data_IF_167271544851
#
_entry.id   IF_167271544851
#
_cell.length_a   1.000
_cell.length_b   1.000
_cell.length_c   1.000
_cell.angle_alpha   90.00
_cell.angle_beta   90.00
_cell.angle_gamma   90.00
#
_symmetry.space_group_name_H-M   'P 1'
#
loop_
_entity.id
_entity.type
_entity.pdbx_description
1 polymer ?
#
# COMPACT_ATOMS: atom_id res chain seq x y z
N UNK A 1 14.48 18.36 -8.03
CA UNK A 1 12.85 17.84 -8.75
C UNK A 1 11.95 16.22 -8.19
N UNK A 2 12.83 15.03 -7.62
CA UNK A 2 12.73 14.16 -7.27
C UNK A 2 12.33 13.64 -5.52
N UNK A 3 11.93 15.33 -5.09
CA UNK A 3 11.91 14.92 -3.72
C UNK A 3 10.13 15.48 -3.43
N UNK A 4 9.30 15.07 -4.34
CA UNK A 4 7.89 15.63 -4.15
C UNK A 4 7.20 14.85 -3.43
N UNK A 5 5.93 14.94 -2.56
CA UNK A 5 5.45 13.38 -1.88
C UNK A 5 5.05 12.27 -2.72
N UNK A 6 4.62 12.78 -4.35
CA UNK A 6 4.15 11.47 -5.23
C UNK A 6 5.42 10.51 -5.09
N UNK A 7 6.49 11.23 -5.29
CA UNK A 7 7.72 10.36 -5.33
C UNK A 7 7.37 9.56 -3.94
N UNK A 8 7.60 9.89 -3.06
CA UNK A 8 7.66 9.26 -1.77
C UNK A 8 6.66 7.90 -1.86
N UNK A 9 5.89 8.47 -2.04
CA UNK A 9 4.20 7.69 -1.75
C UNK A 9 4.57 6.32 -2.94
N UNK A 10 4.91 6.72 -4.08
CA UNK A 10 5.52 5.69 -5.00
C UNK A 10 6.42 4.56 -4.95
N UNK A 11 7.33 5.35 -3.68
CA UNK A 11 8.45 4.59 -3.53
C UNK A 11 8.05 3.89 -2.38
N UNK A 12 7.25 3.92 -1.46
CA UNK A 12 6.30 3.35 -0.35
C UNK A 12 5.24 2.55 -0.82
N UNK A 13 4.82 3.00 -1.77
CA UNK A 13 4.00 1.52 -2.41
C UNK A 13 5.06 0.09 -3.06
N UNK A 14 6.19 0.85 -3.74
CA UNK A 14 7.15 -0.36 -4.22
C UNK A 14 7.67 -1.32 -3.02
N UNK A 15 8.01 -0.28 -1.95
CA UNK A 15 8.33 -0.65 -1.07
C UNK A 15 7.70 -2.12 -0.12
N UNK A 16 6.21 -1.65 0.06
CA UNK A 16 5.33 -2.45 0.36
C UNK A 16 4.98 -3.51 -0.68
N UNK A 17 5.02 -3.49 -1.67
CA UNK A 17 5.03 -4.26 -2.76
C UNK A 17 5.79 -5.88 -2.28
N UNK A 18 7.18 -5.38 -2.48
CA UNK A 18 8.38 -6.17 -2.19
C UNK A 18 8.17 -6.55 -0.89
N UNK A 19 8.25 -6.39 -0.10
CA UNK A 19 7.88 -6.75 1.39
C UNK A 19 7.14 -7.69 1.35
N UNK A 20 5.88 -6.95 1.60
CA UNK A 20 4.37 -7.88 1.49
C UNK A 20 4.42 -9.05 0.42
N UNK A 21 5.21 -8.93 -0.51
CA UNK A 21 4.87 -10.18 -2.06
C UNK A 21 3.68 -11.09 -1.52
N UNK A 22 3.45 -11.53 -0.59
CA UNK A 22 2.76 -12.48 -0.15
C UNK A 22 1.26 -12.37 0.12
N UNK A 23 0.98 -11.34 0.80
CA UNK A 23 -0.55 -10.54 0.93
C UNK A 23 -1.22 -9.76 -0.73
N UNK A 24 -0.22 -9.24 -1.36
CA UNK A 24 -0.46 -8.60 -2.64
C UNK A 24 -0.90 -9.70 -3.71
N UNK A 25 0.05 -10.42 -3.69
CA UNK A 25 -0.06 -11.80 -4.69
C UNK A 25 -0.60 -13.30 -3.30
N UNK A 26 -1.55 -13.02 -2.70
CA UNK A 26 -1.93 -14.09 -1.92
C UNK A 26 -3.21 -14.78 -2.85
N UNK A 27 -3.70 -14.43 -3.99
CA UNK A 27 -4.07 -15.32 -4.74
C UNK A 27 -3.74 -15.76 -5.54
N UNK A 28 -2.10 -15.99 -6.09
CA UNK A 28 -1.10 -16.61 -6.84
C UNK A 28 -0.59 -17.44 -6.35
N UNK A 29 -0.70 -17.38 -4.39
CA UNK A 29 -0.70 -19.32 -4.06
C UNK A 29 -2.22 -20.07 -3.92
N UNK A 30 -3.15 -19.65 -4.45
CA UNK A 30 -4.43 -20.27 -4.28
C UNK A 30 -5.00 -21.24 -5.73
N UNK A 31 -5.38 -22.03 -6.42
CA UNK A 31 -5.95 -22.90 -7.44
C UNK A 31 -7.02 -23.62 -6.82
N UNK A 32 -8.61 -23.02 -7.69
CA UNK A 32 -9.79 -23.11 -7.72
C UNK A 32 -10.16 -22.46 -6.74
N UNK A 33 -11.99 -22.88 -6.93
CA UNK A 33 -12.66 -22.04 -6.25
C UNK A 33 -13.35 -22.69 -5.60
N UNK A 34 -13.90 -22.01 -4.21
CA UNK A 34 -14.82 -22.55 -2.93
C UNK A 34 -14.10 -23.64 -1.99
N UNK A 35 -14.79 -24.80 -2.10
CA UNK A 35 -14.46 -25.65 -1.07
C UNK A 35 -13.03 -26.64 -1.62
N UNK A 36 -12.52 -26.68 -3.08
CA UNK A 36 -11.50 -26.77 -3.91
C UNK A 36 -10.01 -26.22 -3.42
N UNK A 37 -10.39 -24.86 -2.71
CA UNK A 37 -8.85 -24.26 -2.69
C UNK A 37 -7.79 -24.96 -2.37
N UNK A 38 -6.76 -24.93 -2.81
CA UNK A 38 -5.17 -26.36 -2.64
C UNK A 38 -4.23 -24.84 -2.78
N UNK A 39 -3.72 -24.99 -1.40
CA UNK A 39 -2.23 -24.02 -1.78
C UNK A 39 -1.18 -24.66 -2.47
N UNK A 40 -1.03 -23.93 -3.29
CA UNK A 40 0.03 -24.26 -4.62
C UNK A 40 1.08 -23.48 -4.37
N UNK A 41 2.49 -23.79 -5.07
CA UNK A 41 3.66 -23.44 -5.19
C UNK A 41 3.33 -21.86 -6.14
N UNK A 42 3.94 -20.50 -5.95
CA UNK A 42 3.59 -19.67 -6.36
C UNK A 42 3.65 -19.82 -8.22
N UNK A 43 2.04 -19.26 -8.75
CA UNK A 43 1.79 -19.50 -10.00
C UNK A 43 1.12 -18.04 -10.46
N UNK A 44 1.51 -17.51 -11.29
CA UNK A 44 1.15 -16.19 -12.10
C UNK A 44 -0.51 -16.91 -13.15
N UNK A 45 -1.45 -16.64 -12.42
CA UNK A 45 -2.55 -16.61 -13.71
C UNK A 45 -3.16 -15.15 -13.76
N UNK A 46 -4.03 -15.23 -15.09
CA UNK A 46 -4.64 -13.94 -15.25
C UNK A 46 -5.50 -13.38 -13.86
N UNK A 47 -6.46 -14.25 -13.31
CA UNK A 47 -7.04 -13.33 -12.24
C UNK A 47 -6.44 -12.96 -10.63
N UNK A 48 -5.25 -13.92 -11.21
CA UNK A 48 -4.84 -13.40 -9.40
C UNK A 48 -3.58 -11.90 -10.14
N UNK A 49 -3.04 -11.46 -10.83
CA UNK A 49 -2.53 -10.38 -11.85
C UNK A 49 -3.58 -9.18 -11.41
N UNK A 50 -5.17 -9.33 -11.96
CA UNK A 50 -6.04 -8.81 -11.88
C UNK A 50 -6.32 -8.58 -10.54
N UNK A 51 -6.29 -8.92 -9.33
CA UNK A 51 -6.97 -9.18 -7.77
C UNK A 51 -5.26 -8.36 -7.49
N UNK A 52 -3.92 -9.02 -7.68
CA UNK A 52 -2.83 -7.87 -7.44
C UNK A 52 -2.90 -6.83 -7.69
N UNK A 53 -2.81 -5.80 -8.98
CA UNK A 53 -3.15 -5.05 -9.31
C UNK A 53 -4.05 -3.81 -8.69
N UNK A 54 -5.52 -4.93 -8.88
CA UNK A 54 -6.65 -3.95 -7.83
C UNK A 54 -6.43 -3.46 -6.07
N UNK A 55 -5.63 -4.42 -5.92
CA UNK A 55 -5.44 -4.52 -4.12
C UNK A 55 -3.97 -3.41 -3.98
N UNK A 56 -3.27 -3.82 -5.34
CA UNK A 56 -1.73 -2.75 -5.33
C UNK A 56 -2.81 -0.93 -5.53
N UNK A 57 -3.48 -0.99 -6.44
CA UNK A 57 -3.90 0.08 -7.11
C UNK A 57 -4.68 0.92 -5.55
N UNK A 58 -6.26 -0.03 -4.93
CA UNK A 58 -6.87 0.23 -3.91
C UNK A 58 -5.81 0.58 -2.40
N UNK A 59 -4.41 -0.19 -1.99
CA UNK A 59 -3.87 0.22 -1.21
C UNK A 59 -3.11 1.66 -1.55
N UNK A 60 -2.55 1.99 -2.83
CA UNK A 60 -2.21 3.20 -3.21
C UNK A 60 -3.19 4.37 -2.99
N UNK A 61 -4.08 4.07 -3.10
CA UNK A 61 -5.44 5.63 -3.48
C UNK A 61 -5.71 5.70 -1.94
N UNK A 62 -5.77 4.75 -0.90
CA UNK A 62 -5.76 4.91 0.87
C UNK A 62 -4.38 5.37 0.88
N UNK A 63 -3.08 5.08 0.48
CA UNK A 63 -1.95 6.08 1.43
C UNK A 63 -1.81 7.16 0.94
N UNK A 64 -2.70 7.56 -0.45
CA UNK A 64 -2.70 8.95 -0.88
C UNK A 64 -3.63 9.56 0.20
N UNK A 65 -5.02 9.10 0.20
CA UNK A 65 -6.01 10.01 1.30
C UNK A 65 -5.44 10.09 2.17
N UNK A 66 -4.71 9.16 2.96
CA UNK A 66 -4.57 9.07 4.51
C UNK A 66 -3.37 10.56 4.42
N UNK A 67 -2.15 10.69 3.64
CA UNK A 67 -1.21 11.05 3.33
C UNK A 67 -1.44 12.62 3.03
N UNK A 68 -2.48 12.78 2.26
CA UNK A 68 -3.03 13.78 2.31
C UNK A 68 -3.73 14.55 3.63
N UNK A 69 -4.62 13.60 3.87
CA UNK A 69 -5.35 14.31 5.09
C UNK A 69 -4.63 14.63 6.46
N UNK A 70 -2.87 13.72 6.71
CA UNK A 70 -2.33 13.94 7.57
C UNK A 70 -1.69 14.85 7.43
N UNK A 71 -1.35 15.66 6.44
CA UNK A 71 -0.66 16.73 6.27
C UNK A 71 -1.57 17.85 6.00
N UNK A 72 -2.80 17.67 5.85
CA UNK A 72 -3.85 18.91 5.85
C UNK A 72 -3.72 18.81 7.48
N UNK A 73 -3.85 18.34 8.59
CA UNK A 73 -3.90 17.95 9.84
C UNK A 73 -2.91 18.71 10.52
N UNK A 74 -1.94 18.13 9.78
CA UNK A 74 -0.48 18.79 10.34
C UNK A 74 -0.30 20.65 10.23
N UNK A 75 -1.00 20.54 9.01
CA UNK A 75 -0.88 22.45 8.40
C UNK A 75 -1.75 22.97 9.45
N UNK A 76 -2.95 22.61 9.90
CA UNK A 76 -4.09 22.98 10.69
C UNK A 76 -3.21 23.32 12.22
N UNK A 77 -2.36 22.26 12.68
CA UNK A 77 -1.83 22.24 13.66
C UNK A 77 -0.99 22.80 13.73
N UNK A 78 0.17 23.87 13.22
CA UNK A 78 1.62 24.29 12.75
C UNK A 78 1.40 25.58 12.22
N UNK A 79 -0.47 25.49 11.85
CA UNK A 79 -0.83 27.62 11.14
C UNK A 79 0.00 27.59 9.76
N UNK A 80 0.80 26.16 9.13
CA UNK A 80 1.71 26.44 7.98
C UNK A 80 0.95 26.22 7.17
N UNK A 81 0.90 27.15 5.89
CA UNK A 81 0.22 25.88 4.64
C UNK A 81 0.90 25.56 3.97
N UNK A 82 2.91 25.30 4.55
CA UNK A 82 3.72 24.70 3.86
C UNK A 82 4.61 23.69 4.73
N UNK A 83 4.05 22.61 4.49
CA UNK A 83 5.01 21.88 5.36
C UNK A 83 6.33 21.01 4.45
N UNK A 84 7.10 20.94 5.86
CA UNK A 84 8.65 20.83 4.95
C UNK A 84 9.09 19.05 4.54
N UNK A 85 10.31 19.00 4.08
CA UNK A 85 10.15 17.78 3.50
C UNK A 85 10.20 16.37 4.47
N UNK A 86 11.06 16.90 5.76
CA UNK A 86 11.34 16.22 6.54
C UNK A 86 9.75 15.41 7.26
N UNK A 87 8.93 16.66 7.77
CA UNK A 87 7.56 16.20 7.29
C UNK A 87 6.59 15.11 6.35
N UNK A 88 6.83 15.41 5.91
CA UNK A 88 6.20 14.95 4.47
C UNK A 88 7.35 13.33 4.50
N UNK A 89 8.13 13.30 4.88
CA UNK A 89 8.64 12.05 4.81
C UNK A 89 8.59 11.06 5.99
N UNK A 90 8.02 12.04 7.15
CA UNK A 90 7.64 11.02 8.42
C UNK A 90 6.30 10.69 8.56
N UNK A 91 5.15 11.60 7.74
CA UNK A 91 4.26 11.51 7.11
C UNK A 91 3.95 9.87 6.72
N UNK A 92 4.78 9.90 5.31
CA UNK A 92 4.92 9.05 4.39
C UNK A 92 5.16 7.55 5.09
N UNK A 93 6.49 7.91 6.09
CA UNK A 93 6.91 6.48 6.77
C UNK A 93 6.17 5.89 7.19
N UNK A 94 5.52 6.60 8.43
CA UNK A 94 4.06 6.54 9.46
C UNK A 94 3.12 5.69 8.72
N UNK A 95 2.60 6.23 7.70
CA UNK A 95 1.32 5.51 7.36
C UNK A 95 2.10 4.22 6.41
N UNK A 96 3.02 4.34 6.05
CA UNK A 96 3.05 3.05 5.09
C UNK A 96 3.74 2.11 5.98
N UNK A 97 4.58 2.54 7.35
CA UNK A 97 4.67 0.85 8.08
C UNK A 97 3.10 1.04 9.10
N UNK A 98 2.06 1.82 9.05
CA UNK A 98 0.24 1.34 9.63
C UNK A 98 -0.21 0.66 8.50
N UNK A 99 -0.13 0.77 7.04
CA UNK A 99 -0.75 -0.09 6.13
C UNK A 99 0.41 -1.46 6.61
N UNK A 100 1.75 -1.60 6.65
CA UNK A 100 2.39 -2.83 6.71
C UNK A 100 2.13 -3.95 7.98
N UNK A 101 1.51 -3.23 8.73
CA UNK A 101 0.77 -3.96 10.29
C UNK A 101 -0.48 -3.70 10.10
N UNK A 102 -1.57 -3.37 9.53
CA UNK A 102 -2.77 -3.60 9.11
C UNK A 102 -3.02 -4.66 8.28
N UNK A 103 -2.33 -4.82 7.29
CA UNK A 103 -2.91 -6.02 6.20
C UNK A 103 -4.08 -5.85 5.93
N UNK A 104 -4.61 -4.52 5.55
CA UNK A 104 -6.15 -4.15 5.19
C UNK A 104 -6.84 -4.75 4.32
N UNK A 105 -6.11 -5.89 3.24
CA UNK A 105 -6.81 -6.46 2.63
C UNK A 105 -6.25 -7.54 2.26
N UNK A 106 -5.79 -8.75 3.54
CA UNK A 106 -5.43 -9.52 3.70
C UNK A 106 -6.60 -10.61 2.70
N UNK A 107 -6.53 -11.06 2.33
CA UNK A 107 -7.79 -12.14 1.45
C UNK A 107 -7.42 -13.53 2.16
N UNK A 108 -6.42 -13.42 2.86
CA UNK A 108 -6.11 -14.96 3.30
C UNK A 108 -5.69 -14.47 5.32
N UNK A 109 -6.42 -14.92 5.91
CA UNK A 109 -5.95 -15.21 7.36
C UNK A 109 -4.87 -16.53 7.38
#
# INVERSE_FOLDING_TARGET
MLYTINFLRLYAIIFLVIYDRHYFFSLCYKKGAGLTTQFVPFYINQECLYWAFFVIFATYLILFFVTELARYVFSLILGKNKIGLIANIAIVVLTTWLFYLLRLFSLVI
#
